data_IF_597764768647
#
_entry.id   IF_597764768647
#
_cell.length_a   1.000
_cell.length_b   1.000
_cell.length_c   1.000
_cell.angle_alpha   90.00
_cell.angle_beta   90.00
_cell.angle_gamma   90.00
#
_symmetry.space_group_name_H-M   'P 1'
#
loop_
_entity.id
_entity.type
_entity.pdbx_description
1 polymer ?
#
# COMPACT_ATOMS: atom_id res chain seq x y z
N UNK A 1 -35.72 9.02 53.11
CA UNK A 1 -34.87 8.22 52.01
C UNK A 1 -35.42 8.31 50.49
N UNK A 2 -34.57 8.91 49.65
CA UNK A 2 -34.78 8.40 48.44
C UNK A 2 -34.47 9.19 47.46
N UNK A 3 -33.28 8.95 46.73
CA UNK A 3 -32.75 9.83 46.18
C UNK A 3 -32.62 9.50 44.30
N UNK A 4 -33.26 9.83 43.47
CA UNK A 4 -32.89 8.96 42.17
C UNK A 4 -31.60 9.42 41.32
N UNK A 5 -30.99 8.73 41.06
CA UNK A 5 -29.63 9.10 40.25
C UNK A 5 -29.73 9.45 39.11
N UNK A 6 -29.21 10.56 38.53
CA UNK A 6 -29.02 10.68 36.80
C UNK A 6 -27.97 11.63 36.52
N UNK A 7 -26.43 10.88 36.62
CA UNK A 7 -25.21 11.59 36.14
C UNK A 7 -25.14 11.20 34.36
N UNK A 8 -24.37 11.79 33.55
CA UNK A 8 -23.49 11.65 32.45
C UNK A 8 -24.24 12.36 31.30
N UNK A 9 -23.38 13.60 31.33
CA UNK A 9 -23.03 14.18 30.23
C UNK A 9 -22.81 13.61 28.71
N UNK A 10 -23.87 12.66 27.86
CA UNK A 10 -23.07 11.96 26.80
C UNK A 10 -22.38 12.97 25.77
N UNK A 11 -20.94 13.04 26.14
CA UNK A 11 -20.08 13.65 24.77
C UNK A 11 -20.15 13.39 23.50
N UNK A 12 -19.73 14.42 22.58
CA UNK A 12 -19.84 13.97 21.00
C UNK A 12 -18.35 13.42 20.67
N UNK A 13 -18.47 11.78 20.69
CA UNK A 13 -16.91 11.07 20.16
C UNK A 13 -18.10 10.35 19.13
N UNK A 14 -17.32 10.03 18.03
CA UNK A 14 -16.04 9.60 17.35
C UNK A 14 -16.45 8.98 15.95
N UNK A 15 -15.64 10.03 15.11
CA UNK A 15 -15.97 9.76 13.31
C UNK A 15 -14.20 9.44 13.36
N UNK A 16 -14.04 8.45 14.18
CA UNK A 16 -12.71 7.49 13.70
C UNK A 16 -12.88 6.53 12.75
N UNK A 17 -12.24 6.75 11.38
CA UNK A 17 -12.14 5.92 10.51
C UNK A 17 -11.22 4.50 10.73
N UNK A 18 -12.35 3.82 10.57
CA UNK A 18 -12.01 2.14 10.91
C UNK A 18 -11.45 1.84 10.29
N UNK A 19 -9.70 1.85 10.07
CA UNK A 19 -9.01 1.28 10.10
C UNK A 19 -8.35 0.37 10.81
N UNK A 20 -8.74 0.03 11.86
CA UNK A 20 -7.44 -1.21 13.00
C UNK A 20 -8.52 -2.51 12.76
N UNK A 21 -7.18 -3.22 11.43
CA UNK A 21 -7.93 -4.94 12.00
C UNK A 21 -6.29 -5.68 11.98
N UNK A 22 -6.06 -5.74 13.28
CA UNK A 22 -5.68 -6.87 13.81
C UNK A 22 -5.19 -8.06 12.56
N UNK A 23 -3.54 -7.81 12.95
CA UNK A 23 -2.59 -8.56 13.15
C UNK A 23 -1.59 -7.92 13.20
N UNK A 24 -0.55 -8.46 14.52
CA UNK A 24 0.79 -7.50 14.93
C UNK A 24 2.16 -7.99 13.58
N UNK A 25 1.83 -7.86 12.16
CA UNK A 25 2.70 -8.19 11.33
C UNK A 25 2.84 -6.34 10.93
N UNK A 26 3.78 -5.70 11.53
CA UNK A 26 4.60 -4.29 11.48
C UNK A 26 3.94 -4.24 9.87
N UNK A 27 3.12 -3.00 9.31
CA UNK A 27 3.04 -2.58 8.58
C UNK A 27 3.69 -1.22 8.48
N UNK A 28 4.71 -1.33 7.18
CA UNK A 28 5.79 -0.51 6.93
C UNK A 28 5.37 0.71 6.63
N UNK A 29 5.45 1.64 7.24
CA UNK A 29 4.76 3.13 6.44
C UNK A 29 5.82 3.81 6.41
N UNK A 30 6.45 4.48 4.94
CA UNK A 30 6.70 5.46 4.85
C UNK A 30 6.46 6.99 4.59
N UNK A 31 7.01 7.72 4.56
CA UNK A 31 6.45 9.16 3.80
C UNK A 31 7.36 9.16 2.56
N UNK A 32 6.59 10.22 1.28
CA UNK A 32 7.15 10.05 0.17
C UNK A 32 8.81 10.62 0.22
N UNK A 33 9.16 11.31 1.25
CA UNK A 33 10.24 11.67 1.50
C UNK A 33 11.47 10.88 1.74
N UNK A 34 11.16 9.65 2.25
CA UNK A 34 11.56 8.28 2.03
C UNK A 34 11.59 7.30 1.30
N UNK A 35 12.20 8.00 0.20
CA UNK A 35 12.15 7.59 -1.24
C UNK A 35 13.06 6.56 -1.13
N UNK A 36 14.55 6.72 -0.54
CA UNK A 36 15.21 5.73 -0.28
C UNK A 36 15.23 4.31 0.38
N UNK A 37 14.01 4.36 1.07
CA UNK A 37 13.57 3.28 1.94
C UNK A 37 12.47 2.40 1.26
N UNK A 38 11.81 3.51 0.47
CA UNK A 38 10.80 3.21 -0.67
C UNK A 38 11.03 2.22 -1.39
N UNK A 39 11.78 2.27 -2.23
CA UNK A 39 12.39 1.92 -3.28
C UNK A 39 13.09 0.43 -2.56
N UNK A 40 14.37 0.62 -1.65
CA UNK A 40 14.55 -1.17 -1.14
C UNK A 40 13.22 -1.63 -0.63
N UNK A 41 12.58 -1.05 -0.08
CA UNK A 41 11.41 -2.13 -0.13
C UNK A 41 10.25 -2.84 -1.28
N UNK A 42 10.03 -1.80 -1.89
CA UNK A 42 9.21 -1.94 -3.39
C UNK A 42 10.39 -3.04 -4.16
N UNK A 43 11.75 -2.91 -4.11
CA UNK A 43 12.35 -4.35 -4.64
C UNK A 43 12.44 -5.31 -3.95
N UNK A 44 12.30 -5.17 -2.72
CA UNK A 44 12.34 -6.52 -1.74
C UNK A 44 11.01 -7.27 -2.35
N UNK A 45 9.80 -6.43 -2.36
CA UNK A 45 8.43 -6.72 -2.88
C UNK A 45 8.49 -7.76 -4.03
N UNK A 46 9.14 -6.72 -4.74
CA UNK A 46 8.75 -7.45 -6.46
C UNK A 46 10.09 -8.39 -7.00
N UNK A 47 10.77 -8.21 -5.72
CA UNK A 47 12.41 -9.38 -6.64
C UNK A 47 11.89 -10.89 -6.95
N UNK A 48 12.29 -10.82 -7.88
CA UNK A 48 12.41 -12.69 -8.37
C UNK A 48 10.49 -12.77 -9.44
N UNK A 49 9.71 -11.68 -8.96
CA UNK A 49 8.64 -11.61 -9.99
C UNK A 49 8.55 -11.31 -11.18
N UNK A 50 9.70 -10.41 -11.41
CA UNK A 50 9.59 -9.71 -12.91
C UNK A 50 10.66 -8.55 -13.01
N UNK A 51 10.32 -7.71 -14.08
CA UNK A 51 11.21 -6.74 -14.03
C UNK A 51 10.93 -5.46 -13.22
N UNK A 52 12.14 -5.13 -12.12
CA UNK A 52 11.99 -3.83 -11.62
C UNK A 52 12.92 -2.53 -12.05
N UNK A 53 12.20 -1.17 -12.46
CA UNK A 53 13.37 0.02 -12.30
C UNK A 53 13.19 0.54 -11.66
N UNK A 54 14.16 1.32 -10.67
CA UNK A 54 14.11 1.93 -10.10
C UNK A 54 15.34 3.10 -10.23
N UNK A 55 14.53 4.61 -9.95
CA UNK A 55 15.15 6.05 -10.01
C UNK A 55 15.01 6.47 -8.66
N UNK A 56 15.49 7.90 -8.96
CA UNK A 56 15.59 8.82 -8.22
C UNK A 56 13.97 9.26 -7.91
N UNK A 57 13.46 9.46 -9.17
CA UNK A 57 12.16 9.96 -9.19
C UNK A 57 11.11 8.79 -9.80
N UNK A 58 11.34 7.68 -10.09
CA UNK A 58 10.40 6.34 -10.43
C UNK A 58 10.86 5.17 -9.86
N UNK A 59 9.62 4.64 -9.60
CA UNK A 59 9.84 3.04 -9.08
C UNK A 59 8.73 2.30 -9.89
N UNK A 60 9.30 1.18 -10.49
CA UNK A 60 8.89 0.85 -11.70
C UNK A 60 8.82 -0.52 -11.71
N UNK A 61 7.84 -1.59 -11.73
CA UNK A 61 7.26 -2.92 -11.50
C UNK A 61 6.59 -3.48 -12.67
N UNK A 62 6.77 -4.18 -13.80
CA UNK A 62 6.28 -5.11 -14.80
C UNK A 62 6.29 -6.76 -14.85
N UNK A 63 5.30 -7.55 -14.47
CA UNK A 63 5.63 -8.59 -14.63
C UNK A 63 5.96 -9.41 -16.16
N UNK A 64 6.51 -10.30 -15.97
CA UNK A 64 6.96 -11.08 -17.28
C UNK A 64 5.94 -12.05 -17.97
N UNK A 65 5.77 -12.33 -18.81
CA UNK A 65 5.10 -13.65 -19.66
C UNK A 65 5.65 -14.99 -18.83
N UNK A 66 4.80 -16.40 -18.91
CA UNK A 66 3.86 -16.29 -19.29
C UNK A 66 2.54 -15.56 -18.39
N UNK A 67 2.74 -14.96 -17.03
CA UNK A 67 1.88 -14.69 -16.11
C UNK A 67 1.09 -13.44 -16.68
N UNK A 68 0.18 -12.99 -15.82
CA UNK A 68 -0.69 -12.04 -15.74
C UNK A 68 0.20 -10.89 -16.01
N UNK A 69 -0.08 -10.36 -17.43
CA UNK A 69 0.78 -8.75 -17.77
C UNK A 69 -0.02 -7.88 -16.34
N UNK A 70 0.88 -7.67 -15.15
CA UNK A 70 0.82 -6.23 -14.49
C UNK A 70 1.87 -5.39 -14.41
N UNK A 71 1.62 -4.41 -14.05
CA UNK A 71 2.39 -3.12 -14.00
C UNK A 71 1.96 -2.81 -12.73
N UNK A 72 3.08 -1.73 -12.55
CA UNK A 72 2.54 -0.33 -11.23
C UNK A 72 4.03 0.33 -11.85
N UNK A 73 3.84 1.65 -11.38
CA UNK A 73 4.80 3.06 -11.67
C UNK A 73 4.22 3.82 -10.44
N UNK A 74 5.78 3.77 -9.83
CA UNK A 74 5.22 5.17 -8.58
C UNK A 74 6.44 5.87 -8.63
N UNK A 75 5.80 7.43 -8.56
CA UNK A 75 6.48 8.58 -9.05
C UNK A 75 7.18 9.63 -7.36
N UNK A 76 8.10 9.72 -7.47
CA UNK A 76 8.39 10.35 -6.05
C UNK A 76 7.24 11.96 -5.88
N UNK A 77 6.51 12.26 -6.99
CA UNK A 77 5.58 13.34 -6.83
C UNK A 77 4.86 12.76 -6.09
N UNK A 78 4.19 12.03 -5.61
CA UNK A 78 3.42 10.85 -5.59
C UNK A 78 2.19 10.52 -6.65
N UNK A 79 2.74 10.37 -7.78
CA UNK A 79 1.73 10.36 -9.02
C UNK A 79 1.86 8.28 -9.18
N UNK A 80 0.82 7.68 -9.44
CA UNK A 80 1.00 6.19 -9.53
C UNK A 80 0.55 6.14 -10.92
N UNK A 81 0.67 5.38 -11.81
CA UNK A 81 0.37 4.16 -13.23
C UNK A 81 0.15 3.00 -12.74
N UNK A 82 -1.06 2.17 -12.78
CA UNK A 82 -0.98 0.32 -13.20
C UNK A 82 -2.10 0.02 -14.48
N UNK A 83 -1.13 -1.00 -15.06
CA UNK A 83 -1.19 -1.24 -16.39
C UNK A 83 -2.56 -2.49 -16.41
N UNK A 84 -3.68 -2.25 -15.31
CA UNK A 84 -4.81 -2.78 -15.37
C UNK A 84 -5.78 -2.03 -14.83
N UNK A 85 -6.95 -2.13 -15.59
CA UNK A 85 -7.36 -0.69 -16.46
C UNK A 85 -6.72 0.45 -15.96
N UNK A 86 -6.42 0.85 -17.05
CA UNK A 86 -5.57 2.69 -16.81
C UNK A 86 -6.32 3.87 -16.30
N UNK A 87 -6.65 3.45 -15.21
CA UNK A 87 -7.02 4.92 -14.36
C UNK A 87 -5.81 5.48 -13.95
N UNK A 88 -5.65 7.01 -14.70
CA UNK A 88 -4.94 8.01 -14.34
C UNK A 88 -5.36 8.68 -13.33
N UNK A 89 -5.07 7.92 -11.66
CA UNK A 89 -5.48 8.74 -10.86
C UNK A 89 -4.46 9.89 -10.96
N UNK A 90 -5.00 11.07 -11.07
CA UNK A 90 -4.84 12.42 -10.81
C UNK A 90 -5.02 12.52 -9.53
N UNK A 91 -4.80 11.92 -8.01
CA UNK A 91 -4.52 11.62 -6.75
C UNK A 91 -3.11 11.61 -6.98
N UNK A 92 -2.44 12.40 -6.29
CA UNK A 92 -1.49 12.55 -5.51
C UNK A 92 -1.17 11.42 -3.94
N UNK A 93 -0.40 10.51 -3.88
CA UNK A 93 -0.58 9.93 -3.09
C UNK A 93 1.06 10.77 -1.88
N UNK A 94 1.05 11.04 -0.39
CA UNK A 94 2.00 11.61 0.47
C UNK A 94 2.57 10.52 1.14
N UNK A 95 2.10 9.21 1.37
CA UNK A 95 2.21 8.20 2.04
C UNK A 95 2.53 6.47 1.44
N UNK A 96 3.05 5.98 1.51
CA UNK A 96 2.85 4.28 1.08
C UNK A 96 3.32 3.33 2.52
N UNK A 97 2.57 2.40 2.44
CA UNK A 97 2.23 1.36 3.68
C UNK A 97 2.47 0.04 2.31
N UNK A 98 4.02 -1.00 3.17
CA UNK A 98 4.04 -2.08 2.11
C UNK A 98 3.18 -3.12 3.51
N UNK A 99 2.14 -4.01 3.45
CA UNK A 99 2.45 -5.19 3.91
C UNK A 99 3.39 -6.04 4.34
N UNK A 100 3.11 -6.22 5.55
CA UNK A 100 4.41 -7.60 6.09
C UNK A 100 4.75 -8.62 5.24
N UNK A 101 3.74 -9.25 5.10
CA UNK A 101 4.34 -10.51 4.01
C UNK A 101 4.85 -10.20 2.93
N UNK A 102 4.49 -8.47 2.36
CA UNK A 102 5.05 -8.18 0.77
C UNK A 102 4.36 -8.25 -0.60
N UNK A 103 2.68 -8.80 -0.25
CA UNK A 103 2.16 -9.21 -1.36
C UNK A 103 1.04 -8.20 -1.58
N UNK A 104 0.99 -7.01 -0.60
CA UNK A 104 0.38 -5.46 -1.15
C UNK A 104 0.96 -4.34 -0.72
N UNK A 105 0.49 -3.54 -1.42
CA UNK A 105 1.04 -2.16 -1.17
C UNK A 105 -0.21 -1.05 -1.15
N UNK A 106 -0.05 -0.18 -0.06
CA UNK A 106 -0.82 0.83 0.35
C UNK A 106 -0.17 2.01 -0.27
N UNK A 107 -1.52 3.06 -1.08
CA UNK A 107 -0.81 4.74 -1.69
C UNK A 107 -1.84 5.32 -0.67
N UNK A 108 -1.50 6.49 -0.12
CA UNK A 108 -2.22 7.16 1.22
C UNK A 108 -2.10 8.35 0.80
N UNK A 109 -2.84 9.02 0.26
CA UNK A 109 -2.97 11.06 -0.23
C UNK A 109 -4.30 11.36 0.43
N UNK A 110 -4.46 12.86 -0.24
CA UNK A 110 -5.20 13.59 0.10
C UNK A 110 -6.83 12.83 -0.57
N UNK A 111 -7.65 12.39 0.41
CA UNK A 111 -9.07 11.40 -0.26
C UNK A 111 -8.47 10.54 -0.88
N UNK A 112 -7.46 10.35 -1.27
CA UNK A 112 -7.03 8.98 -2.03
C UNK A 112 -6.48 8.29 -1.12
N UNK A 113 -6.82 6.64 -1.62
CA UNK A 113 -6.49 5.49 -0.59
C UNK A 113 -6.78 4.07 -1.77
N UNK A 114 -5.26 3.87 -2.21
CA UNK A 114 -5.14 2.74 -2.83
C UNK A 114 -4.73 1.48 -2.73
N UNK A 115 -5.02 0.59 -2.87
CA UNK A 115 -4.58 -1.18 -2.36
C UNK A 115 -4.15 -1.53 -3.69
N UNK A 116 -2.59 -1.45 -4.17
CA UNK A 116 -2.03 -2.42 -4.63
C UNK A 116 -2.16 -4.30 -4.50
N UNK A 117 -2.31 -4.76 -4.85
CA UNK A 117 -2.45 -6.45 -4.69
C UNK A 117 -1.89 -7.11 -5.31
N UNK A 118 -0.39 -8.18 -5.56
CA UNK A 118 -0.02 -9.26 -6.51
C UNK A 118 -0.80 -10.15 -6.63
N UNK A 119 -1.14 -10.70 -7.79
CA UNK A 119 -2.18 -11.55 -8.17
C UNK A 119 -1.43 -12.85 -7.47
N UNK A 120 -2.07 -13.99 -6.93
CA UNK A 120 -1.90 -15.20 -6.37
C UNK A 120 -0.72 -16.11 -7.30
N UNK A 121 -1.15 -16.09 -8.70
CA UNK A 121 -0.68 -16.60 -9.83
C UNK A 121 1.00 -16.10 -9.87
N UNK A 122 1.41 -14.73 -9.33
CA UNK A 122 2.63 -14.10 -9.46
C UNK A 122 3.50 -14.49 -7.96
N UNK A 123 2.47 -14.88 -7.17
CA UNK A 123 2.94 -15.18 -5.57
C UNK A 123 3.95 -16.19 -5.65
N UNK A 124 3.00 -17.44 -6.32
CA UNK A 124 3.11 -18.57 -6.11
C UNK A 124 4.70 -18.78 -7.18
N UNK A 125 5.08 -18.15 -7.58
CA UNK A 125 6.67 -18.10 -7.89
C UNK A 125 7.72 -17.66 -6.98
N UNK A 126 7.42 -17.00 -6.08
CA UNK A 126 7.87 -16.86 -5.19
C UNK A 126 8.26 -18.01 -4.05
N UNK A 127 7.63 -18.94 -3.84
CA UNK A 127 7.60 -19.96 -2.97
C UNK A 127 8.42 -20.87 -4.14
N UNK A 128 8.02 -21.31 -5.32
CA UNK A 128 8.94 -22.31 -5.90
C UNK A 128 10.00 -22.33 -6.21
N UNK A 129 10.69 -21.03 -5.77
CA UNK A 129 12.41 -20.53 -5.81
C UNK A 129 13.12 -21.19 -4.80
N UNK A 130 12.78 -22.45 -3.93
CA UNK A 130 13.37 -22.48 -2.61
C UNK A 130 14.19 -24.02 -3.17
#
# INVERSE_FOLDING_TARGET
MNHPLVGGASRLLQRENIYTSMDDGAIMNFSIEEWGKISEWFVKMFQGLGSIETSEEMLQFTSIEPYVTTGIVLSRQGKMAANMPLHNLDSTFNRIQFDNSLDSLTLIGDGFHYTYRIPDEILAIKSDSN
#
